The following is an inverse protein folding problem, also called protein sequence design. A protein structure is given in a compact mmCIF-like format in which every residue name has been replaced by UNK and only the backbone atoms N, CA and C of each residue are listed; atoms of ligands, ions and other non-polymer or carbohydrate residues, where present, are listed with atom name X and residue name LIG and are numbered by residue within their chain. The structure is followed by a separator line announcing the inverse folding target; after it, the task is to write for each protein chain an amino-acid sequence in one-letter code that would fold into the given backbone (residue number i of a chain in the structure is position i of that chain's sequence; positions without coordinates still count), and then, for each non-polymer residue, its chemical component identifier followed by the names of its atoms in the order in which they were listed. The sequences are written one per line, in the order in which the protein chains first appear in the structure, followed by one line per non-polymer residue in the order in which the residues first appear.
data_IF_745739302501
#
_entry.id   IF_745739302501
#
_cell.length_a   1.000
_cell.length_b   1.000
_cell.length_c   1.000
_cell.angle_alpha   90.00
_cell.angle_beta   90.00
_cell.angle_gamma   90.00
#
_symmetry.space_group_name_H-M   'P 1'
#
loop_
_entity.id
_entity.type
_entity.pdbx_description
1 polymer ?
#
# COMPACT_ATOMS: atom_id res chain seq x y z
N UNK A 1 -19.21 57.79 -10.15
CA UNK A 1 -19.77 56.18 -10.11
C UNK A 1 -18.88 55.37 -10.36
N UNK A 2 -18.18 55.53 -9.25
CA UNK A 2 -16.88 54.26 -9.20
C UNK A 2 -17.00 53.27 -7.65
N UNK A 3 -16.93 54.10 -6.72
CA UNK A 3 -18.01 53.05 -5.47
C UNK A 3 -18.29 52.60 -5.30
N UNK A 4 -19.25 52.34 -6.32
CA UNK A 4 -20.32 51.30 -6.39
C UNK A 4 -19.79 49.81 -6.92
N UNK A 5 -19.02 50.19 -8.18
CA UNK A 5 -17.86 49.09 -8.39
C UNK A 5 -16.92 48.08 -7.40
N UNK A 6 -16.01 48.70 -6.58
CA UNK A 6 -15.36 48.52 -5.73
C UNK A 6 -16.53 47.58 -4.20
N UNK A 7 -17.34 48.44 -4.09
CA UNK A 7 -17.92 47.56 -3.24
C UNK A 7 -18.48 46.04 -3.39
N UNK A 8 -18.39 46.03 -4.75
CA UNK A 8 -19.30 44.72 -5.58
C UNK A 8 -18.19 43.61 -5.70
N UNK A 9 -16.88 44.60 -6.07
CA UNK A 9 -15.74 43.60 -6.21
C UNK A 9 -14.47 43.22 -4.44
N UNK A 10 -15.34 43.75 -3.69
CA UNK A 10 -14.68 43.66 -2.10
C UNK A 10 -15.92 42.37 -1.61
N UNK A 11 -16.81 42.30 -2.06
CA UNK A 11 -17.98 41.64 -1.67
C UNK A 11 -18.07 40.07 -2.55
N UNK A 12 -17.71 40.03 -3.76
CA UNK A 12 -17.16 38.98 -4.64
C UNK A 12 -15.74 38.48 -3.76
N UNK A 13 -14.76 39.12 -3.69
CA UNK A 13 -13.67 38.87 -3.00
C UNK A 13 -14.05 38.13 -1.45
N UNK A 14 -14.41 38.56 -0.86
CA UNK A 14 -15.09 37.73 0.56
C UNK A 14 -15.57 36.41 0.02
N UNK A 15 -16.37 36.69 -0.69
CA UNK A 15 -17.40 35.23 -1.32
C UNK A 15 -16.45 34.33 -1.49
N UNK A 16 -15.84 34.39 -2.33
CA UNK A 16 -14.56 33.46 -2.81
C UNK A 16 -13.69 32.95 -1.89
N UNK A 17 -13.06 33.88 -0.52
CA UNK A 17 -12.46 33.94 0.31
C UNK A 17 -12.81 32.39 0.96
N UNK A 18 -14.13 33.18 1.54
CA UNK A 18 -14.91 32.29 2.16
C UNK A 18 -15.47 30.50 1.50
N UNK A 19 -15.75 30.99 0.40
CA UNK A 19 -15.85 29.86 -0.21
C UNK A 19 -14.32 28.59 -0.45
N UNK A 20 -13.39 29.14 -0.74
CA UNK A 20 -11.80 28.33 -0.53
C UNK A 20 -11.99 27.84 0.87
N UNK A 21 -11.98 28.80 1.76
CA UNK A 21 -12.33 28.32 3.14
C UNK A 21 -13.18 27.26 3.48
N UNK A 22 -14.13 26.89 3.03
CA UNK A 22 -15.21 26.41 3.80
C UNK A 22 -14.74 24.91 2.93
N UNK A 23 -14.30 24.73 1.65
CA UNK A 23 -14.21 23.81 0.72
C UNK A 23 -12.54 23.48 1.48
N UNK A 24 -11.68 23.88 1.94
CA UNK A 24 -10.63 23.55 2.26
C UNK A 24 -10.51 22.77 3.91
N UNK A 25 -11.23 23.41 4.71
CA UNK A 25 -11.92 22.77 5.70
C UNK A 25 -13.22 21.77 5.87
N UNK A 26 -13.58 21.67 4.79
CA UNK A 26 -14.58 20.50 4.48
C UNK A 26 -13.86 19.32 4.19
N UNK A 27 -12.54 19.52 3.06
CA UNK A 27 -11.64 18.30 3.12
C UNK A 27 -10.67 18.15 3.92
N UNK A 28 -9.81 18.80 4.64
CA UNK A 28 -9.45 18.64 5.88
C UNK A 28 -9.91 17.84 7.18
N UNK A 29 -11.57 18.34 7.05
CA UNK A 29 -11.78 17.29 8.18
C UNK A 29 -12.81 16.00 7.76
N UNK A 30 -12.89 15.73 6.10
CA UNK A 30 -13.08 14.85 5.40
C UNK A 30 -11.86 13.65 5.42
N UNK A 31 -11.05 14.31 5.37
CA UNK A 31 -9.76 13.66 5.11
C UNK A 31 -9.60 12.89 6.69
N UNK A 32 -9.55 13.58 7.71
CA UNK A 32 -9.58 12.88 9.20
C UNK A 32 -9.79 12.15 9.15
N UNK A 33 -11.80 12.37 8.58
CA UNK A 33 -12.61 11.36 9.02
C UNK A 33 -12.60 10.01 8.36
N UNK A 34 -12.03 9.87 7.42
CA UNK A 34 -11.72 9.18 6.24
C UNK A 34 -10.32 8.13 7.23
N UNK A 35 -9.37 8.85 7.41
CA UNK A 35 -7.99 8.26 8.13
C UNK A 35 -8.50 7.53 9.59
N UNK A 36 -9.41 8.12 10.09
CA UNK A 36 -9.41 7.00 11.18
C UNK A 36 -10.64 6.45 11.38
N UNK A 37 -11.80 6.69 10.46
CA UNK A 37 -12.65 5.30 10.54
C UNK A 37 -12.68 4.45 9.29
N UNK A 38 -11.45 4.34 8.53
CA UNK A 38 -12.16 3.73 7.36
C UNK A 38 -10.70 3.02 7.41
N UNK A 39 -9.14 4.72 7.35
CA UNK A 39 -8.16 3.79 6.85
C UNK A 39 -7.26 3.14 7.67
N UNK A 40 -7.26 3.24 9.24
CA UNK A 40 -6.87 3.15 10.26
C UNK A 40 -6.97 1.12 10.05
N UNK A 41 -8.27 1.16 10.06
CA UNK A 41 -8.81 -0.32 10.78
C UNK A 41 -8.45 -1.37 9.38
N UNK A 42 -8.34 -0.49 7.87
CA UNK A 42 -7.56 -1.47 7.31
C UNK A 42 -5.96 -1.62 6.81
N UNK A 43 -5.58 -1.18 7.72
CA UNK A 43 -4.00 -0.38 7.98
C UNK A 43 -4.10 -2.08 9.11
N UNK A 44 -4.97 -1.87 9.98
CA UNK A 44 -5.03 -3.17 11.01
C UNK A 44 -5.25 -4.75 10.22
N UNK A 45 -6.08 -4.61 9.34
CA UNK A 45 -6.28 -5.71 8.56
C UNK A 45 -5.17 -6.45 7.80
N UNK A 46 -4.31 -5.63 7.52
CA UNK A 46 -3.01 -5.49 6.17
C UNK A 46 -1.89 -6.01 7.28
N UNK A 47 -2.11 -5.07 8.22
CA UNK A 47 -0.92 -5.70 9.57
C UNK A 47 -0.99 -6.97 9.91
N UNK A 48 -2.40 -7.10 10.10
CA UNK A 48 -2.55 -8.91 10.65
C UNK A 48 -2.39 -10.14 9.46
N UNK A 49 -2.74 -9.52 7.90
CA UNK A 49 -2.17 -10.76 7.07
C UNK A 49 -1.07 -10.65 6.90
N UNK A 50 -0.03 -9.18 7.01
CA UNK A 50 1.48 -9.40 7.31
C UNK A 50 2.20 -10.45 8.12
N UNK A 51 1.73 -9.95 9.56
CA UNK A 51 2.00 -10.94 10.82
C UNK A 51 1.68 -12.31 10.91
N UNK A 52 0.53 -12.86 9.77
CA UNK A 52 0.16 -14.44 9.41
C UNK A 52 1.57 -15.13 8.89
N UNK A 53 1.72 -14.56 7.94
CA UNK A 53 2.47 -15.03 6.86
C UNK A 53 3.78 -15.51 7.71
N UNK A 54 4.17 -17.39 7.83
CA UNK A 54 5.21 -17.28 9.03
C UNK A 54 6.58 -17.32 7.87
N UNK A 55 7.02 -17.52 8.95
CA UNK A 55 8.36 -17.18 8.42
C UNK A 55 9.32 -18.80 8.16
N UNK A 56 9.97 -19.02 6.87
CA UNK A 56 10.71 -20.14 6.46
C UNK A 56 11.81 -20.29 7.60
N UNK A 57 12.58 -19.51 8.03
CA UNK A 57 13.96 -19.47 8.77
C UNK A 57 13.57 -18.92 9.70
N UNK A 58 14.86 -18.77 10.68
CA UNK A 58 14.62 -17.58 12.06
C UNK A 58 15.09 -16.10 11.04
N UNK A 59 14.09 -15.51 11.44
CA UNK A 59 14.19 -13.95 10.79
C UNK A 59 15.06 -13.13 11.52
N UNK A 60 15.96 -12.55 10.65
CA UNK A 60 17.13 -11.68 11.51
C UNK A 60 16.90 -9.82 11.60
N UNK A 61 15.63 -9.65 11.06
CA UNK A 61 15.05 -8.17 11.07
C UNK A 61 14.52 -7.84 10.32
N UNK A 62 13.16 -7.09 10.38
CA UNK A 62 12.02 -6.35 9.89
C UNK A 62 11.71 -5.18 9.82
N UNK A 63 11.61 -4.43 8.60
CA UNK A 63 10.90 -2.68 8.36
C UNK A 63 9.62 -2.80 7.61
N UNK A 64 8.99 -2.90 8.64
CA UNK A 64 7.73 -2.66 8.30
C UNK A 64 7.18 -0.60 7.86
N UNK A 65 7.08 -0.17 6.50
CA UNK A 65 6.31 0.92 6.24
C UNK A 65 4.91 0.81 5.77
N UNK A 66 4.13 1.87 6.17
CA UNK A 66 2.75 2.10 5.66
C UNK A 66 2.91 3.07 4.74
N UNK A 67 2.91 2.81 3.11
CA UNK A 67 2.90 3.83 2.26
C UNK A 67 1.61 4.19 2.08
N UNK A 68 1.37 5.65 1.98
CA UNK A 68 0.12 6.23 1.63
C UNK A 68 0.27 7.18 0.78
N UNK A 69 -0.78 6.87 -0.65
CA UNK A 69 -1.22 7.45 -1.46
C UNK A 69 -2.51 8.47 -0.95
N UNK A 70 -3.03 9.63 -0.65
CA UNK A 70 -3.60 10.15 -0.28
C UNK A 70 -4.35 9.55 1.21
N UNK A 71 -5.62 8.70 0.35
CA UNK A 71 -6.45 7.99 1.49
C UNK A 71 -6.36 6.11 1.36
N UNK A 72 -5.62 6.36 0.43
CA UNK A 72 -5.27 5.01 0.13
C UNK A 72 -4.22 4.74 0.78
N UNK A 73 -4.05 3.57 1.58
CA UNK A 73 -2.59 3.00 1.95
C UNK A 73 -2.23 1.47 1.98
N UNK A 74 -1.01 1.14 2.26
CA UNK A 74 -0.54 -0.52 1.83
C UNK A 74 0.36 -0.45 3.14
N UNK A 75 0.86 -2.12 2.83
CA UNK A 75 1.93 -2.32 4.18
C UNK A 75 3.05 -2.86 3.75
N UNK A 76 3.86 -2.36 3.70
CA UNK A 76 5.37 -3.22 2.94
C UNK A 76 6.36 -3.48 4.37
N UNK A 77 5.92 -4.89 4.02
CA UNK A 77 7.42 -5.45 5.09
C UNK A 77 8.11 -6.29 4.24
N UNK A 78 10.30 -5.50 5.06
CA UNK A 78 11.19 -6.03 4.32
C UNK A 78 11.34 -7.09 5.66
N UNK A 79 11.80 -7.97 5.11
CA UNK A 79 12.30 -9.28 5.91
C UNK A 79 13.54 -9.92 5.46
N UNK A 80 14.44 -10.12 6.72
CA UNK A 80 15.84 -10.16 6.04
C UNK A 80 16.20 -11.83 6.65
N UNK A 81 16.18 -12.56 5.92
CA UNK A 81 16.40 -14.14 6.29
C UNK A 81 18.10 -14.55 5.54
N UNK A 82 19.08 -13.82 5.90
CA UNK A 82 20.28 -14.60 5.67
C UNK A 82 20.58 -15.99 5.10
N UNK A 83 20.20 -16.97 6.25
CA UNK A 83 20.15 -18.23 5.89
C UNK A 83 19.29 -18.32 5.00
N UNK A 84 18.23 -18.43 4.37
CA UNK A 84 17.11 -19.05 3.46
C UNK A 84 17.75 -19.06 1.87
N UNK A 85 18.05 -20.12 1.27
CA UNK A 85 18.25 -19.61 -0.49
C UNK A 85 16.98 -19.18 -1.13
N UNK A 86 17.30 -18.66 -1.89
CA UNK A 86 16.36 -18.36 -3.00
C UNK A 86 15.09 -19.22 -3.30
N UNK A 87 15.25 -20.53 -3.64
CA UNK A 87 14.70 -21.80 -4.40
C UNK A 87 13.94 -22.15 -3.27
N UNK A 88 14.43 -22.09 -1.88
CA UNK A 88 13.48 -22.58 -0.35
C UNK A 88 13.14 -21.51 -0.18
N UNK A 89 12.75 -19.92 -0.41
CA UNK A 89 12.24 -19.03 -0.33
C UNK A 89 10.72 -19.00 -1.35
N UNK A 90 11.22 -19.26 -2.75
CA UNK A 90 10.23 -19.63 -3.50
C UNK A 90 9.39 -21.12 -3.67
N UNK A 91 9.70 -22.19 -3.09
CA UNK A 91 9.11 -23.31 -2.55
C UNK A 91 7.90 -22.58 -1.49
N UNK A 92 8.38 -22.17 -0.25
CA UNK A 92 8.13 -22.29 1.36
C UNK A 92 6.68 -21.10 0.56
N UNK A 93 6.78 -20.20 -0.08
CA UNK A 93 5.92 -19.39 -0.17
C UNK A 93 4.53 -20.09 -0.87
N UNK A 94 4.71 -19.80 -2.12
CA UNK A 94 4.10 -21.10 -3.21
C UNK A 94 3.51 -21.93 -2.03
N UNK A 95 3.92 -22.42 -2.03
CA UNK A 95 3.17 -23.55 -0.44
C UNK A 95 2.70 -23.01 0.57
N UNK A 96 3.08 -22.43 1.32
CA UNK A 96 2.14 -21.23 1.97
C UNK A 96 0.73 -21.21 1.44
N UNK A 97 0.76 -20.72 0.38
CA UNK A 97 0.16 -19.74 -0.09
C UNK A 97 -1.19 -20.85 -0.88
N UNK A 98 -0.66 -22.10 -1.11
CA UNK A 98 -1.66 -23.21 -1.61
C UNK A 98 -2.47 -23.57 0.17
N UNK A 99 -1.56 -23.96 0.50
CA UNK A 99 -2.22 -24.35 2.24
C UNK A 99 -2.76 -23.13 2.86
N UNK A 100 -2.94 -21.98 2.53
CA UNK A 100 -3.73 -20.77 3.18
C UNK A 100 -4.96 -20.18 2.06
N UNK A 101 -5.45 -21.11 0.76
CA UNK A 101 -6.36 -20.78 0.07
C UNK A 101 -6.27 -19.84 -0.79
N UNK A 102 -4.51 -19.25 -1.07
CA UNK A 102 -4.60 -18.13 -1.62
C UNK A 102 -4.46 -18.19 -3.22
N UNK A 103 -5.18 -17.31 -4.23
CA UNK A 103 -5.26 -17.19 -5.29
C UNK A 103 -3.89 -16.98 -5.96
N UNK A 104 -3.20 -17.81 -6.18
CA UNK A 104 -1.89 -17.21 -7.12
C UNK A 104 -2.32 -16.75 -8.53
N UNK A 105 -1.77 -15.58 -8.49
CA UNK A 105 -2.15 -14.83 -10.04
C UNK A 105 -1.30 -14.46 -10.20
N UNK A 106 -0.11 -14.46 -10.23
CA UNK A 106 1.59 -14.47 -10.82
C UNK A 106 2.24 -15.41 -10.23
N UNK A 107 3.27 -15.98 -10.85
CA UNK A 107 4.10 -16.51 -9.98
C UNK A 107 5.53 -16.59 -11.21
N UNK A 108 6.58 -15.51 -11.35
CA UNK A 108 7.45 -15.59 -12.15
C UNK A 108 8.32 -15.20 -11.84
N UNK A 109 9.67 -15.15 -12.67
CA UNK A 109 11.15 -14.43 -12.72
C UNK A 109 11.49 -13.47 -13.91
N UNK A 110 11.57 -12.33 -13.22
CA UNK A 110 11.68 -11.53 -14.43
C UNK A 110 13.20 -10.86 -14.19
N UNK A 111 13.75 -10.76 -15.59
CA UNK A 111 15.45 -10.67 -15.66
C UNK A 111 15.25 -8.76 -15.54
N UNK A 112 16.24 -8.36 -15.40
CA UNK A 112 16.00 -6.45 -15.41
C UNK A 112 17.34 -6.80 -16.63
N UNK A 113 16.96 -6.73 -17.56
CA UNK A 113 18.38 -6.09 -18.57
C UNK A 113 19.16 -5.35 -18.88
N UNK A 114 18.71 -4.03 -18.09
CA UNK A 114 20.33 -3.26 -17.40
C UNK A 114 20.86 -3.52 -16.28
N UNK A 115 20.24 -4.08 -15.34
CA UNK A 115 21.18 -4.21 -14.00
C UNK A 115 21.54 -5.78 -14.02
N UNK A 116 20.88 -6.93 -14.99
CA UNK A 116 21.52 -8.06 -14.83
C UNK A 116 20.36 -8.83 -13.58
N UNK A 117 19.72 -8.05 -12.89
CA UNK A 117 19.78 -8.70 -11.81
C UNK A 117 18.24 -9.65 -12.10
N UNK A 118 18.27 -10.82 -11.39
CA UNK A 118 16.63 -11.69 -11.74
C UNK A 118 15.82 -11.33 -10.50
N UNK A 119 14.60 -11.01 -10.09
CA UNK A 119 13.90 -10.97 -9.66
C UNK A 119 12.54 -11.66 -9.84
N UNK A 120 12.06 -12.64 -8.73
CA UNK A 120 11.09 -13.35 -8.44
C UNK A 120 9.85 -12.29 -7.49
N UNK A 121 8.39 -12.63 -8.51
CA UNK A 121 7.46 -12.18 -8.01
C UNK A 121 6.18 -13.09 -8.27
N UNK A 122 5.41 -13.12 -7.04
CA UNK A 122 4.20 -13.52 -6.61
C UNK A 122 3.52 -13.06 -5.90
N UNK A 123 2.45 -13.12 -6.68
CA UNK A 123 0.80 -12.11 -6.53
C UNK A 123 -0.02 -12.99 -5.93
N UNK A 124 -0.66 -12.89 -4.71
CA UNK A 124 -1.43 -13.42 -4.17
C UNK A 124 -2.61 -13.11 -3.99
N UNK A 125 -3.43 -13.49 -4.22
CA UNK A 125 -5.29 -12.77 -4.30
C UNK A 125 -6.10 -13.60 -3.14
N UNK A 126 -6.77 -13.32 -1.69
CA UNK A 126 -7.49 -13.72 -1.40
C UNK A 126 -8.90 -12.17 -0.93
N UNK A 127 -10.05 -13.10 -1.32
CA UNK A 127 -11.22 -11.50 -1.01
C UNK A 127 -10.62 -10.48 -1.50
N UNK A 128 -10.76 -9.61 -0.63
CA UNK A 128 -10.15 -7.87 -0.79
C UNK A 128 -8.61 -7.92 -0.92
N UNK A 129 -7.52 -8.56 0.11
CA UNK A 129 -6.75 -8.42 -0.08
C UNK A 129 -5.72 -8.96 -1.12
N UNK A 130 -4.96 -8.12 -1.65
CA UNK A 130 -3.51 -8.46 -2.25
C UNK A 130 -2.64 -8.34 -1.93
N UNK A 131 -1.74 -10.01 -2.06
CA UNK A 131 -0.33 -9.91 -1.22
C UNK A 131 0.55 -9.95 -2.46
N UNK A 132 1.47 -8.70 -2.60
CA UNK A 132 2.83 -9.55 -3.42
C UNK A 132 3.90 -9.78 -2.83
N UNK A 133 4.69 -10.90 -3.36
CA UNK A 133 5.63 -11.28 -2.55
C UNK A 133 6.93 -10.79 -3.73
N UNK A 134 7.98 -9.99 -3.06
CA UNK A 134 9.43 -9.92 -4.10
C UNK A 134 10.64 -10.08 -3.39
N UNK A 135 11.85 -10.86 -4.49
CA UNK A 135 13.07 -11.12 -4.08
C UNK A 135 13.99 -11.14 -5.57
N UNK A 136 14.80 -9.92 -4.94
CA UNK A 136 16.24 -9.97 -5.68
C UNK A 136 16.86 -11.05 -5.83
N UNK A 137 17.04 -12.32 -6.86
CA UNK A 137 18.16 -13.26 -6.40
C UNK A 137 19.44 -13.06 -5.99
N UNK A 138 19.89 -13.45 -5.10
CA UNK A 138 20.84 -13.63 -4.16
C UNK A 138 20.87 -12.16 -3.13
N UNK A 139 19.67 -11.37 -2.87
CA UNK A 139 19.65 -10.77 -1.40
C UNK A 139 19.02 -11.47 -0.14
N UNK A 140 19.07 -11.00 0.94
CA UNK A 140 18.70 -11.60 1.88
C UNK A 140 17.29 -11.03 2.48
N UNK A 141 16.54 -10.43 1.47
CA UNK A 141 15.31 -9.13 1.71
C UNK A 141 14.45 -9.97 0.91
N UNK A 142 13.43 -10.19 1.69
CA UNK A 142 11.91 -10.45 1.44
C UNK A 142 10.99 -9.48 1.34
N UNK A 143 10.47 -8.92 -0.06
CA UNK A 143 9.89 -8.01 0.34
C UNK A 143 8.72 -8.23 -0.02
N UNK A 144 7.38 -8.13 1.30
CA UNK A 144 5.94 -8.44 1.15
C UNK A 144 5.22 -6.89 1.29
N UNK A 145 4.71 -6.78 0.26
CA UNK A 145 3.55 -5.39 -0.05
C UNK A 145 2.00 -6.02 0.04
N UNK A 146 1.13 -5.83 0.94
CA UNK A 146 0.23 -6.15 1.01
C UNK A 146 -0.84 -4.81 0.87
N UNK A 147 -2.05 -4.81 0.30
CA UNK A 147 -3.09 -3.95 -0.29
C UNK A 147 -4.62 -4.83 -0.37
N UNK A 148 -5.16 -3.76 0.29
CA UNK A 148 -6.80 -4.03 0.30
C UNK A 148 -7.29 -3.07 -1.01
N UNK A 149 -8.01 -3.64 -1.53
CA UNK A 149 -9.03 -3.50 -2.89
C UNK A 149 -10.43 -2.71 -2.30
N UNK A 150 -9.92 -2.30 -1.59
CA UNK A 150 -10.93 -1.18 -1.07
C UNK A 150 -11.90 0.09 -1.98
N UNK A 151 -12.89 0.60 -1.83
CA UNK A 151 -13.48 1.54 -3.30
C UNK A 151 -12.85 2.54 -3.10
N UNK A 152 -11.53 2.93 -3.13
CA UNK A 152 -10.80 3.93 -3.29
C UNK A 152 -9.51 3.28 -4.35
N UNK A 153 -9.50 2.41 -3.88
CA UNK A 153 -8.42 1.29 -5.15
C UNK A 153 -9.28 0.82 -6.15
N UNK A 154 -10.61 1.01 -5.89
CA UNK A 154 -11.44 0.38 -7.12
C UNK A 154 -11.46 1.57 -8.05
N UNK A 155 -11.64 2.72 -7.69
CA UNK A 155 -11.31 3.86 -8.13
C UNK A 155 -10.59 4.42 -8.64
N UNK A 156 -8.96 3.90 -8.81
CA UNK A 156 -8.29 3.68 -9.80
C UNK A 156 -7.30 5.42 -8.55
N UNK A 157 -7.56 5.03 -7.16
CA UNK A 157 -6.91 6.13 -6.40
C UNK A 157 -5.54 5.91 -5.81
#
# INVERSE_FOLDING_TARGET
MKTSNDAKMTVCSIAVTLSILLITLGVYWGTQYLDENYVKYDVEQMLNVCNQIPDPTERKGETITIDKRWIVKSVIANRIYPQLSTQDGVNFFSDYARKQDWTICTNRWDLDNRTGKCTYYLTLKKKEITCYIEHEEGSEIWRFWIQKEDIFRKMGL
#
